data_IF_913011328424
#
_entry.id   IF_913011328424
#
_cell.length_a   1.000
_cell.length_b   1.000
_cell.length_c   1.000
_cell.angle_alpha   90.00
_cell.angle_beta   90.00
_cell.angle_gamma   90.00
#
_symmetry.space_group_name_H-M   'P 1'
#
loop_
_entity.id
_entity.type
_entity.pdbx_description
1 polymer ?
#
# COMPACT_ATOMS: atom_id res chain seq x y z
N UNK A 1 48.43 10.53 26.14
CA UNK A 1 48.25 9.17 24.96
C UNK A 1 46.15 10.27 24.66
N UNK A 2 46.37 11.22 23.87
CA UNK A 2 45.32 11.49 22.96
C UNK A 2 44.27 10.46 22.13
N UNK A 3 43.25 10.76 22.51
CA UNK A 3 42.05 9.77 21.79
C UNK A 3 41.06 11.37 21.61
N UNK A 4 40.87 11.67 20.33
CA UNK A 4 39.98 12.63 19.54
C UNK A 4 38.79 13.03 20.18
N UNK A 5 38.26 14.09 20.48
CA UNK A 5 37.08 14.76 20.89
C UNK A 5 36.39 15.38 19.42
N UNK A 6 36.01 14.59 18.65
CA UNK A 6 35.73 14.89 17.34
C UNK A 6 34.10 14.37 16.80
N UNK A 7 33.56 14.01 17.68
CA UNK A 7 32.30 13.60 17.77
C UNK A 7 30.95 14.41 18.05
N UNK A 8 31.09 15.60 18.04
CA UNK A 8 29.79 16.28 18.90
C UNK A 8 30.05 18.00 18.01
N UNK A 9 30.19 17.58 16.72
CA UNK A 9 29.21 18.53 16.31
C UNK A 9 28.03 18.38 14.83
N UNK A 10 28.17 17.52 14.40
CA UNK A 10 26.83 17.33 13.74
C UNK A 10 25.28 17.02 13.98
N UNK A 11 25.01 17.77 15.71
CA UNK A 11 23.65 17.85 16.06
C UNK A 11 23.74 19.45 16.87
N UNK A 12 24.23 19.88 16.35
CA UNK A 12 23.56 21.86 16.30
C UNK A 12 22.85 22.86 15.25
N UNK A 13 22.88 21.89 14.05
CA UNK A 13 22.44 23.04 12.94
C UNK A 13 20.99 23.24 12.95
N UNK A 14 20.15 22.04 12.96
CA UNK A 14 18.92 21.44 12.14
C UNK A 14 18.28 22.13 13.64
N UNK A 15 18.45 22.75 14.28
CA UNK A 15 17.66 23.29 15.72
C UNK A 15 17.78 24.88 15.36
N UNK A 16 18.13 25.30 14.85
CA UNK A 16 18.07 27.02 14.57
C UNK A 16 17.58 27.53 13.23
N UNK A 17 17.33 27.04 12.63
CA UNK A 17 16.54 27.49 11.36
C UNK A 17 15.04 27.00 10.89
N UNK A 18 14.48 27.00 12.31
CA UNK A 18 13.00 26.69 12.60
C UNK A 18 12.43 27.91 13.78
N UNK A 19 13.14 29.14 13.96
CA UNK A 19 12.41 29.96 14.83
C UNK A 19 12.53 31.66 13.62
N UNK A 20 12.49 31.81 12.52
CA UNK A 20 12.16 32.69 11.65
C UNK A 20 10.77 32.43 10.85
N UNK A 21 9.83 32.24 11.83
CA UNK A 21 8.61 32.57 10.90
C UNK A 21 7.24 32.96 11.86
N UNK A 22 7.60 34.33 12.63
CA UNK A 22 6.68 35.11 13.01
C UNK A 22 7.54 36.82 13.50
N UNK A 23 7.42 37.30 12.20
CA UNK A 23 7.51 38.65 12.59
C UNK A 23 7.17 39.22 11.26
N UNK A 24 6.16 40.43 10.98
CA UNK A 24 5.43 40.58 10.34
C UNK A 24 3.78 41.27 10.03
N UNK A 25 2.96 42.17 11.20
CA UNK A 25 2.53 42.67 11.32
C UNK A 25 2.02 44.06 10.99
N UNK A 26 3.07 44.51 9.79
CA UNK A 26 2.67 46.08 9.49
C UNK A 26 1.31 46.49 9.04
N UNK A 27 0.93 47.46 9.97
CA UNK A 27 -0.51 48.69 9.74
C UNK A 27 -0.39 49.30 9.01
N UNK A 28 -1.34 49.28 7.93
CA UNK A 28 -1.22 50.79 7.19
C UNK A 28 -2.59 51.43 6.63
N UNK A 29 -2.51 52.65 7.45
CA UNK A 29 -3.97 52.93 6.97
C UNK A 29 -3.98 53.78 5.50
N UNK A 30 -4.42 53.80 4.79
CA UNK A 30 -4.70 54.31 3.47
C UNK A 30 -5.94 54.55 2.95
N UNK A 31 -6.77 55.47 3.32
CA UNK A 31 -8.02 55.74 2.41
C UNK A 31 -7.60 55.94 0.66
N UNK A 32 -7.83 54.81 0.22
CA UNK A 32 -7.95 55.20 -1.73
C UNK A 32 -9.84 55.18 -1.55
N UNK A 33 -10.19 56.29 -2.28
CA UNK A 33 -11.35 55.59 -3.12
C UNK A 33 -11.63 55.48 -4.06
N UNK A 34 -12.50 54.10 -4.50
CA UNK A 34 -13.42 54.40 -5.48
C UNK A 34 -12.24 53.00 -6.61
N UNK A 35 -12.55 51.86 -6.64
CA UNK A 35 -12.82 51.55 -7.74
C UNK A 35 -13.07 49.60 -7.41
N UNK A 36 -14.59 49.16 -7.96
CA UNK A 36 -15.50 47.75 -7.33
C UNK A 36 -14.56 46.68 -8.34
N UNK A 37 -13.38 46.45 -7.67
CA UNK A 37 -12.66 44.93 -8.40
C UNK A 37 -13.55 43.85 -7.46
N UNK A 38 -14.63 42.94 -8.14
CA UNK A 38 -15.07 41.74 -7.47
C UNK A 38 -13.47 40.79 -7.29
N UNK A 39 -13.19 40.88 -5.86
CA UNK A 39 -12.25 39.62 -6.15
C UNK A 39 -13.19 38.41 -5.71
N UNK A 40 -12.58 37.82 -7.12
CA UNK A 40 -12.65 36.05 -6.98
C UNK A 40 -12.38 35.29 -6.31
N UNK A 41 -12.41 35.29 -5.03
CA UNK A 41 -11.77 34.16 -4.09
C UNK A 41 -11.91 33.25 -4.66
N UNK A 42 -10.90 32.39 -5.94
CA UNK A 42 -11.10 31.29 -5.88
C UNK A 42 -10.27 30.33 -4.80
N UNK A 43 -11.13 29.63 -4.37
CA UNK A 43 -10.89 28.72 -3.48
C UNK A 43 -10.26 27.27 -3.98
N UNK A 44 -8.47 27.50 -3.92
CA UNK A 44 -7.75 26.05 -4.65
C UNK A 44 -8.51 25.19 -3.64
N UNK A 45 -9.18 24.28 -4.34
CA UNK A 45 -9.83 22.52 -4.08
C UNK A 45 -8.42 22.45 -3.93
N UNK A 46 -8.05 21.77 -2.59
CA UNK A 46 -6.81 20.91 -1.86
C UNK A 46 -7.38 19.37 -2.27
N UNK A 47 -6.08 19.30 -3.56
CA UNK A 47 -6.32 18.34 -4.14
C UNK A 47 -6.70 16.46 -3.10
N UNK A 48 -7.77 16.33 -2.93
CA UNK A 48 -8.20 14.64 -2.80
C UNK A 48 -6.90 13.94 -2.95
N UNK A 49 -6.28 13.66 -2.47
CA UNK A 49 -5.11 12.98 -2.49
C UNK A 49 -6.71 11.22 -2.00
N UNK A 50 -6.26 11.52 -3.39
CA UNK A 50 -6.92 9.62 -2.86
C UNK A 50 -6.13 8.30 -2.67
N UNK A 51 -6.29 8.39 -1.31
CA UNK A 51 -5.52 7.89 -1.02
C UNK A 51 -5.79 6.21 -0.32
N UNK A 52 -5.24 5.68 -1.63
CA UNK A 52 -5.78 4.04 -2.67
C UNK A 52 -5.04 3.38 -0.84
N UNK A 53 -6.13 2.71 -0.52
CA UNK A 53 -6.41 2.05 0.73
C UNK A 53 -5.36 0.85 0.33
N UNK A 54 -3.95 0.55 0.89
CA UNK A 54 -3.13 -0.44 0.87
C UNK A 54 -3.78 -1.65 1.43
N UNK A 55 -3.59 -2.84 0.28
CA UNK A 55 -4.05 -4.46 1.21
C UNK A 55 -2.70 -5.02 0.93
N UNK A 56 -2.47 -5.04 2.57
CA UNK A 56 -1.27 -5.95 2.89
C UNK A 56 -1.32 -7.55 2.55
N UNK A 57 -2.35 -7.96 2.72
CA UNK A 57 -2.51 -9.37 1.91
C UNK A 57 -1.90 -9.57 0.10
N UNK A 58 -2.53 -8.49 -0.60
CA UNK A 58 -2.30 -8.41 -1.89
C UNK A 58 -1.43 -7.52 -2.36
N UNK A 59 -0.99 -6.90 -1.47
CA UNK A 59 0.56 -5.54 -2.01
C UNK A 59 1.64 -5.66 -1.62
N UNK A 60 1.53 -6.23 -0.32
CA UNK A 60 3.00 -6.01 0.64
C UNK A 60 3.43 -6.74 0.81
N UNK A 61 2.36 -8.23 1.18
CA UNK A 61 3.01 -9.75 1.75
C UNK A 61 3.28 -10.22 0.70
N UNK A 62 2.90 -10.39 -0.41
CA UNK A 62 3.62 -11.33 -1.87
C UNK A 62 4.80 -10.02 -1.79
N UNK A 63 5.45 -9.11 -1.93
CA UNK A 63 6.33 -7.91 -1.99
C UNK A 63 7.51 -8.35 -1.20
N UNK A 64 7.00 -8.44 0.49
CA UNK A 64 7.85 -8.91 1.35
C UNK A 64 8.26 -10.29 0.91
N UNK A 65 7.46 -11.04 0.89
CA UNK A 65 8.03 -12.66 0.27
C UNK A 65 8.92 -12.90 -0.81
N UNK A 66 8.92 -12.16 -1.67
CA UNK A 66 9.73 -12.32 -3.00
C UNK A 66 10.91 -11.34 -2.56
N UNK A 67 10.64 -10.04 -1.70
CA UNK A 67 12.32 -9.23 -1.77
C UNK A 67 13.18 -9.20 -0.72
N UNK A 68 12.33 -9.66 0.78
CA UNK A 68 12.91 -9.80 1.92
C UNK A 68 12.90 -11.30 2.91
N UNK A 69 11.95 -11.82 2.48
CA UNK A 69 12.20 -13.35 3.48
C UNK A 69 13.23 -13.95 3.45
N UNK A 70 13.88 -13.66 2.64
CA UNK A 70 15.04 -14.80 2.37
C UNK A 70 16.51 -14.65 3.19
N UNK A 71 16.54 -13.04 3.87
CA UNK A 71 17.15 -12.49 5.04
C UNK A 71 16.36 -12.24 5.60
N UNK A 72 15.60 -11.50 5.91
CA UNK A 72 14.59 -11.26 6.86
C UNK A 72 13.24 -11.78 7.32
N UNK A 73 13.53 -13.39 7.12
CA UNK A 73 12.23 -14.37 7.31
C UNK A 73 12.50 -15.37 8.67
N UNK A 74 11.88 -16.77 8.78
CA UNK A 74 12.01 -17.68 9.39
C UNK A 74 13.44 -18.39 9.80
N UNK A 75 14.11 -18.37 8.87
CA UNK A 75 15.53 -18.95 8.46
C UNK A 75 16.65 -18.31 8.69
N UNK A 76 16.55 -16.91 7.93
CA UNK A 76 17.48 -16.11 8.35
C UNK A 76 16.84 -14.57 8.54
N UNK A 77 17.83 -14.32 9.78
CA UNK A 77 17.35 -12.92 10.54
C UNK A 77 18.24 -11.97 10.32
N UNK A 78 18.71 -10.92 9.13
CA UNK A 78 19.73 -10.23 9.05
C UNK A 78 19.37 -8.79 10.33
N UNK A 79 20.32 -8.11 11.30
CA UNK A 79 20.18 -6.92 11.49
C UNK A 79 18.93 -7.27 12.84
N UNK A 80 18.42 -8.81 12.95
CA UNK A 80 17.06 -8.95 14.00
C UNK A 80 16.13 -8.46 13.20
N UNK A 81 15.97 -8.60 12.43
CA UNK A 81 14.81 -8.28 11.73
C UNK A 81 14.06 -9.73 11.24
N UNK A 82 12.93 -9.62 11.84
CA UNK A 82 11.53 -10.64 10.92
C UNK A 82 10.12 -9.82 10.35
N UNK A 83 10.38 -10.06 8.95
CA UNK A 83 9.47 -9.11 8.42
C UNK A 83 8.36 -10.35 7.80
N UNK A 84 8.44 -11.49 7.92
CA UNK A 84 7.58 -12.74 8.07
C UNK A 84 6.21 -12.60 9.38
N UNK A 85 6.62 -12.20 10.25
CA UNK A 85 5.75 -11.58 11.73
C UNK A 85 5.39 -10.63 12.27
N UNK A 86 4.39 -10.19 12.51
CA UNK A 86 3.72 -8.72 12.56
C UNK A 86 4.47 -8.47 13.79
N UNK A 87 4.85 -8.97 14.61
CA UNK A 87 5.61 -8.14 16.11
C UNK A 87 6.94 -8.38 15.46
N UNK A 88 7.31 -9.22 15.11
CA UNK A 88 9.07 -9.39 14.51
C UNK A 88 9.04 -7.99 13.07
N UNK A 89 8.21 -7.44 12.54
CA UNK A 89 8.44 -6.38 12.19
C UNK A 89 8.48 -5.17 12.61
N UNK A 90 7.90 -4.87 13.83
CA UNK A 90 8.30 -3.86 14.42
C UNK A 90 8.79 -3.24 15.65
N UNK A 91 10.30 -4.63 15.95
CA UNK A 91 10.35 -5.08 17.03
C UNK A 91 11.81 -3.82 16.82
N UNK A 92 12.83 -3.75 17.77
CA UNK A 92 14.00 -3.06 18.15
C UNK A 92 15.31 -4.31 17.05
N UNK A 93 15.86 -3.30 16.14
CA UNK A 93 17.00 -4.07 15.36
C UNK A 93 18.00 -4.18 16.31
N UNK A 94 19.31 -5.20 16.11
CA UNK A 94 20.27 -4.75 16.32
C UNK A 94 20.79 -3.51 16.63
N UNK A 95 20.76 -2.75 15.59
CA UNK A 95 21.49 -0.90 14.94
C UNK A 95 20.24 -0.47 16.56
N UNK A 96 19.49 -1.12 17.43
CA UNK A 96 18.61 0.34 18.33
C UNK A 96 17.58 0.77 17.50
N UNK A 97 17.48 0.53 16.12
CA UNK A 97 16.46 1.25 15.60
C UNK A 97 15.23 0.56 14.89
N UNK A 98 14.43 0.93 14.35
CA UNK A 98 12.83 -0.04 14.17
C UNK A 98 12.85 -0.15 12.41
N UNK A 99 12.60 -0.89 11.75
CA UNK A 99 12.47 -1.39 10.87
C UNK A 99 11.16 -0.21 10.18
N UNK A 100 10.06 -0.58 10.72
CA UNK A 100 8.76 -0.25 10.43
C UNK A 100 8.18 0.52 11.91
N UNK A 101 8.00 1.59 11.93
CA UNK A 101 6.97 2.52 13.17
C UNK A 101 5.87 2.92 12.40
N UNK A 102 4.47 1.94 13.32
CA UNK A 102 3.28 2.93 12.41
C UNK A 102 3.06 3.96 12.53
N UNK A 103 2.42 4.75 11.17
CA UNK A 103 2.60 6.24 11.07
C UNK A 103 3.38 7.04 11.36
N UNK A 104 4.45 6.41 11.16
CA UNK A 104 5.55 7.50 10.87
C UNK A 104 6.69 6.81 9.93
N UNK A 105 6.59 7.09 8.39
CA UNK A 105 7.60 6.87 7.62
C UNK A 105 9.04 7.37 7.50
N UNK A 106 9.09 8.40 7.96
CA UNK A 106 10.31 9.06 8.62
C UNK A 106 11.30 8.46 9.47
N UNK A 107 10.56 7.90 10.39
CA UNK A 107 11.48 7.25 11.68
C UNK A 107 11.47 5.85 10.64
N UNK A 108 10.61 5.05 9.92
CA UNK A 108 11.17 3.90 9.56
C UNK A 108 12.11 3.20 8.72
N UNK A 109 12.87 3.01 9.23
CA UNK A 109 14.52 2.56 8.66
C UNK A 109 14.25 2.03 7.07
N UNK A 110 12.96 0.85 7.31
CA UNK A 110 12.99 0.21 5.67
C UNK A 110 12.97 1.12 4.66
N UNK A 111 12.02 2.01 4.51
CA UNK A 111 12.49 2.95 3.57
C UNK A 111 13.55 3.77 3.29
N UNK A 112 14.47 4.50 3.71
CA UNK A 112 15.31 4.88 3.58
C UNK A 112 16.51 3.87 3.12
N UNK A 113 16.72 2.29 3.58
CA UNK A 113 16.72 1.02 2.80
C UNK A 113 16.76 0.62 1.40
N UNK A 114 15.20 0.83 1.48
CA UNK A 114 14.79 0.51 0.23
C UNK A 114 15.08 1.23 -0.78
N UNK A 115 15.48 2.70 -0.47
CA UNK A 115 15.63 3.93 -1.30
C UNK A 115 17.26 4.30 -1.52
N UNK A 116 17.93 3.67 -0.82
CA UNK A 116 19.23 4.12 -0.73
C UNK A 116 19.92 3.31 -2.35
N UNK A 117 20.95 4.63 -2.47
CA UNK A 117 21.97 4.09 -3.93
C UNK A 117 23.15 3.59 -3.12
N UNK A 118 24.02 3.53 -2.06
CA UNK A 118 24.37 2.89 -1.12
C UNK A 118 24.49 1.28 -1.55
N UNK A 119 25.85 1.06 -2.33
CA UNK A 119 25.30 -0.86 -1.97
C UNK A 119 25.60 -1.42 -0.54
N UNK A 120 26.32 -1.00 0.40
CA UNK A 120 26.18 -1.52 1.65
C UNK A 120 24.83 -1.53 2.62
N UNK A 121 24.47 -0.38 2.43
CA UNK A 121 23.20 0.15 3.17
C UNK A 121 21.51 -0.46 1.96
N UNK A 122 21.61 -0.45 0.67
CA UNK A 122 21.01 -0.82 -0.05
C UNK A 122 20.10 -2.14 0.21
N UNK A 123 18.95 -2.10 0.44
CA UNK A 123 17.82 -3.39 0.35
C UNK A 123 17.20 -3.52 -0.55
N UNK A 124 16.82 -4.55 -2.09
CA UNK A 124 17.55 -6.13 -1.19
C UNK A 124 19.07 -5.62 -1.93
N UNK A 125 20.03 -6.33 -1.39
CA UNK A 125 21.78 -6.33 -1.53
C UNK A 125 21.82 -7.18 -2.66
N UNK A 126 21.22 -8.23 -3.07
CA UNK A 126 21.05 -9.08 -4.04
C UNK A 126 19.85 -9.12 -5.01
N UNK A 127 19.83 -9.28 -6.28
CA UNK A 127 18.42 -9.23 -7.02
C UNK A 127 18.12 -7.67 -7.51
N UNK A 128 16.59 -7.92 -7.88
CA UNK A 128 16.12 -6.47 -8.60
C UNK A 128 15.76 -5.59 -7.82
N UNK A 129 16.10 -4.03 -7.67
CA UNK A 129 15.59 -2.95 -6.67
C UNK A 129 14.29 -3.07 -6.93
N UNK A 130 13.48 -2.57 -5.52
CA UNK A 130 12.13 -2.22 -5.65
C UNK A 130 11.72 -1.12 -6.90
N UNK A 131 10.58 -1.45 -7.64
CA UNK A 131 10.06 0.11 -8.51
C UNK A 131 9.55 1.06 -7.41
N UNK A 132 9.35 2.31 -8.51
CA UNK A 132 9.06 3.45 -7.42
C UNK A 132 7.54 3.41 -7.02
N UNK A 133 6.57 2.17 -7.78
CA UNK A 133 5.45 2.14 -7.48
C UNK A 133 4.99 1.15 -6.30
N UNK A 134 6.32 0.20 -6.29
CA UNK A 134 6.61 -0.70 -5.13
C UNK A 134 7.09 -0.37 -3.37
N UNK A 135 7.83 1.27 -3.94
CA UNK A 135 8.74 2.12 -2.62
C UNK A 135 7.61 3.03 -2.24
N UNK A 136 6.21 2.93 -2.88
CA UNK A 136 5.50 3.64 -2.69
C UNK A 136 4.10 3.33 -2.06
N UNK A 137 3.87 1.85 -2.39
CA UNK A 137 3.06 0.88 -1.79
C UNK A 137 3.40 0.93 -0.18
N UNK A 138 4.63 0.84 -0.17
CA UNK A 138 5.36 0.32 1.31
C UNK A 138 4.96 1.60 2.12
N UNK A 139 5.47 3.00 1.54
CA UNK A 139 5.45 3.68 2.20
C UNK A 139 4.21 4.24 2.50
N UNK A 140 2.93 3.83 1.86
CA UNK A 140 1.81 4.65 1.97
C UNK A 140 0.99 3.07 2.92
N UNK A 141 1.43 2.43 2.84
CA UNK A 141 0.91 1.08 3.90
C UNK A 141 1.34 1.26 5.28
N UNK A 142 2.70 2.12 5.21
CA UNK A 142 3.12 2.88 6.79
C UNK A 142 2.48 3.86 7.37
N UNK A 143 1.97 4.87 6.17
CA UNK A 143 1.58 5.79 6.59
C UNK A 143 -0.13 5.65 7.15
N UNK A 144 -0.50 4.62 6.51
CA UNK A 144 -1.67 3.81 7.15
C UNK A 144 -1.82 3.60 8.42
N UNK A 145 -0.79 3.26 9.37
CA UNK A 145 -0.22 2.71 10.50
C UNK A 145 0.35 1.19 10.38
N UNK A 146 0.10 0.81 8.96
CA UNK A 146 0.87 -0.16 8.80
C UNK A 146 0.13 -1.93 9.20
N UNK A 147 -1.02 -1.26 8.54
CA UNK A 147 -1.94 -2.99 9.47
C UNK A 147 -1.83 -4.09 8.77
N UNK A 148 -1.77 -4.94 9.52
CA UNK A 148 -1.41 -6.19 9.24
C UNK A 148 -2.67 -7.29 9.02
N UNK A 149 -2.53 -8.16 8.18
CA UNK A 149 -3.52 -9.10 7.90
C UNK A 149 -3.07 -10.51 8.05
N UNK A 150 -4.44 -11.06 9.21
CA UNK A 150 -4.37 -12.68 8.91
C UNK A 150 -4.18 -12.94 7.82
N UNK A 151 -3.33 -14.34 7.71
CA UNK A 151 -3.69 -15.08 6.26
C UNK A 151 -4.59 -15.49 5.96
N UNK A 152 -5.20 -15.72 5.35
CA UNK A 152 -6.76 -15.81 4.39
C UNK A 152 -7.18 -16.79 5.00
N UNK A 153 -6.16 -18.17 5.44
CA UNK A 153 -6.97 -19.46 5.62
C UNK A 153 -6.72 -19.56 7.71
N UNK A 154 -6.25 -18.74 7.96
CA UNK A 154 -6.78 -18.74 9.39
C UNK A 154 -7.90 -17.59 9.86
N UNK A 155 -8.73 -16.87 8.70
CA UNK A 155 -9.60 -16.06 9.17
C UNK A 155 -10.94 -16.79 8.89
N UNK A 156 -11.63 -16.19 9.95
CA UNK A 156 -13.40 -17.22 10.14
C UNK A 156 -14.31 -16.72 8.78
N UNK A 157 -14.59 -17.66 8.00
CA UNK A 157 -15.59 -17.79 6.73
C UNK A 157 -16.90 -16.88 7.06
N UNK A 158 -17.05 -15.40 6.83
CA UNK A 158 -18.25 -15.02 6.80
C UNK A 158 -19.01 -15.58 5.12
N UNK A 159 -20.31 -15.33 5.32
CA UNK A 159 -20.96 -15.68 4.58
C UNK A 159 -21.14 -13.98 4.09
N UNK A 160 -20.77 -13.84 2.37
CA UNK A 160 -20.95 -12.99 1.96
C UNK A 160 -22.36 -12.40 1.26
N UNK A 161 -22.77 -11.05 1.68
CA UNK A 161 -24.30 -10.44 0.51
C UNK A 161 -24.06 -10.93 -0.30
N UNK A 162 -24.63 -11.13 -0.95
CA UNK A 162 -25.18 -11.62 -2.68
C UNK A 162 -25.40 -10.18 -3.10
N UNK A 163 -24.79 -10.08 -4.41
CA UNK A 163 -25.35 -8.51 -4.91
C UNK A 163 -26.50 -8.95 -5.86
N UNK A 164 -27.67 -7.95 -5.54
CA UNK A 164 -29.04 -8.57 -6.36
C UNK A 164 -28.58 -7.36 -7.25
N UNK A 165 -28.62 -7.51 -8.68
CA UNK A 165 -28.89 -6.86 -9.81
C UNK A 165 -30.10 -6.99 -9.61
N UNK A 166 -30.74 -5.69 -10.84
CA UNK A 166 -32.24 -5.47 -11.42
C UNK A 166 -32.70 -6.10 -12.21
N UNK A 167 -31.69 -7.36 -13.39
CA UNK A 167 -31.88 -7.78 -14.27
C UNK A 167 -31.91 -9.56 -14.07
N UNK A 168 -31.57 -9.85 -12.33
CA UNK A 168 -31.62 -10.72 -11.98
C UNK A 168 -33.11 -11.56 -12.06
N UNK A 169 -33.40 -11.49 -13.25
CA UNK A 169 -34.77 -12.34 -13.44
C UNK A 169 -34.63 -14.13 -13.78
N UNK A 170 -32.95 -14.42 -13.56
CA UNK A 170 -32.89 -16.19 -14.05
C UNK A 170 -31.56 -16.88 -13.50
N UNK A 171 -31.28 -15.88 -12.58
CA UNK A 171 -30.47 -16.55 -11.75
C UNK A 171 -31.11 -17.36 -10.49
N UNK A 172 -30.77 -18.70 -10.33
CA UNK A 172 -31.31 -19.11 -8.77
C UNK A 172 -30.43 -19.81 -7.87
N UNK A 173 -28.91 -19.29 -8.62
CA UNK A 173 -28.05 -19.93 -7.98
C UNK A 173 -26.89 -18.43 -7.36
N UNK A 174 -27.28 -18.21 -5.94
CA UNK A 174 -26.53 -16.97 -5.41
C UNK A 174 -25.03 -16.77 -6.18
N UNK A 175 -24.41 -17.30 -6.47
CA UNK A 175 -23.12 -17.24 -7.06
C UNK A 175 -23.30 -16.36 -8.10
N UNK A 176 -24.20 -16.38 -9.28
CA UNK A 176 -24.33 -15.52 -10.31
C UNK A 176 -24.99 -14.17 -10.09
N UNK A 177 -25.18 -13.50 -8.75
CA UNK A 177 -25.20 -12.43 -8.27
C UNK A 177 -23.78 -11.72 -8.19
N UNK A 178 -22.70 -12.56 -8.02
CA UNK A 178 -21.53 -11.96 -7.94
C UNK A 178 -20.63 -11.77 -9.72
N UNK A 179 -21.06 -12.74 -10.19
CA UNK A 179 -20.99 -13.07 -11.67
C UNK A 179 -21.28 -11.93 -12.44
N UNK A 180 -22.86 -11.79 -12.09
CA UNK A 180 -23.27 -10.42 -13.24
C UNK A 180 -22.91 -9.57 -12.29
N UNK A 181 -22.68 -8.59 -11.29
CA UNK A 181 -21.67 -8.05 -10.66
C UNK A 181 -20.28 -7.58 -11.40
N UNK A 182 -19.77 -8.54 -11.64
CA UNK A 182 -18.19 -8.57 -12.37
C UNK A 182 -18.63 -8.27 -13.70
N UNK A 183 -19.21 -8.75 -14.37
CA UNK A 183 -20.05 -8.53 -15.61
C UNK A 183 -20.41 -6.97 -15.71
N UNK A 184 -20.84 -6.62 -14.87
CA UNK A 184 -21.75 -5.05 -15.07
C UNK A 184 -20.24 -3.99 -14.78
N UNK A 185 -19.18 -4.29 -13.57
CA UNK A 185 -18.38 -3.67 -13.45
C UNK A 185 -17.14 -3.48 -14.61
N UNK A 186 -17.24 -4.74 -14.90
CA UNK A 186 -16.69 -4.72 -16.71
C UNK A 186 -17.03 -4.61 -17.64
N UNK A 187 -18.58 -3.39 -17.58
CA UNK A 187 -19.42 -3.49 -18.95
C UNK A 187 -19.57 -4.67 -20.06
N UNK A 188 -19.67 -5.65 -19.66
CA UNK A 188 -19.87 -6.52 -20.56
C UNK A 188 -21.30 -7.49 -20.20
N UNK A 189 -22.22 -7.84 -21.20
CA UNK A 189 -23.17 -8.90 -21.07
C UNK A 189 -23.09 -9.73 -20.96
N UNK A 190 -24.02 -10.43 -20.60
CA UNK A 190 -24.27 -12.27 -20.06
C UNK A 190 -24.36 -12.88 -21.57
N UNK A 191 -23.60 -13.92 -21.65
CA UNK A 191 -23.62 -14.53 -23.33
C UNK A 191 -24.90 -15.18 -22.96
N UNK A 192 -25.64 -15.92 -24.61
CA UNK A 192 -27.21 -16.62 -24.04
C UNK A 192 -26.22 -18.31 -23.86
N UNK A 193 -27.38 -19.16 -23.15
CA UNK A 193 -27.29 -20.09 -22.88
C UNK A 193 -26.76 -20.91 -23.90
N UNK A 194 -25.78 -22.00 -23.58
CA UNK A 194 -24.60 -22.66 -24.63
C UNK A 194 -26.02 -23.76 -25.05
N UNK A 195 -26.01 -24.06 -26.34
CA UNK A 195 -26.52 -25.01 -26.89
C UNK A 195 -26.02 -26.24 -26.18
N UNK A 196 -27.37 -27.51 -26.51
CA UNK A 196 -27.47 -28.85 -25.81
C UNK A 196 -26.02 -29.49 -26.06
N UNK A 197 -26.17 -29.65 -27.86
CA UNK A 197 -25.08 -30.15 -27.82
C UNK A 197 -23.27 -29.59 -27.69
N UNK A 198 -23.16 -28.56 -27.61
CA UNK A 198 -21.97 -27.66 -26.70
C UNK A 198 -21.94 -28.28 -25.25
N UNK A 199 -22.93 -28.32 -24.49
CA UNK A 199 -23.00 -28.52 -22.76
C UNK A 199 -22.85 -30.11 -22.95
N UNK A 200 -23.53 -30.79 -23.94
CA UNK A 200 -23.37 -32.40 -24.03
C UNK A 200 -21.40 -32.75 -23.88
N UNK A 201 -20.92 -32.06 -24.94
CA UNK A 201 -19.69 -31.86 -25.94
C UNK A 201 -18.41 -31.85 -24.60
N UNK A 202 -18.79 -30.56 -23.68
CA UNK A 202 -18.06 -29.76 -22.53
C UNK A 202 -18.35 -31.06 -21.39
N UNK A 203 -19.43 -31.78 -20.88
CA UNK A 203 -19.62 -32.88 -19.97
C UNK A 203 -18.82 -34.09 -20.23
N UNK A 204 -18.85 -34.17 -21.14
CA UNK A 204 -18.31 -35.66 -21.87
C UNK A 204 -16.38 -35.60 -21.72
N UNK A 205 -16.08 -34.11 -22.21
CA UNK A 205 -14.56 -34.09 -21.72
C UNK A 205 -14.12 -33.90 -20.66
N UNK A 206 -15.04 -32.99 -19.79
CA UNK A 206 -14.80 -32.86 -18.15
C UNK A 206 -15.03 -34.23 -17.16
N UNK A 207 -15.77 -35.16 -18.02
CA UNK A 207 -16.06 -36.15 -17.12
C UNK A 207 -15.13 -36.89 -17.69
N UNK A 208 -14.94 -37.73 -18.77
CA UNK A 208 -14.35 -38.83 -19.58
C UNK A 208 -12.99 -38.51 -19.87
N UNK A 209 -13.18 -37.36 -20.45
CA UNK A 209 -11.82 -37.10 -21.21
C UNK A 209 -12.00 -37.02 -23.27
N UNK A 210 -13.02 -37.74 -22.94
CA UNK A 210 -13.31 -37.83 -24.63
C UNK A 210 -14.89 -37.31 -25.31
N UNK A 211 -15.15 -37.22 -26.47
CA UNK A 211 -15.85 -36.56 -27.36
C UNK A 211 -17.29 -37.64 -26.90
N UNK A 212 -18.97 -37.22 -27.17
CA UNK A 212 -19.58 -37.61 -26.60
C UNK A 212 -20.25 -38.93 -28.13
N UNK A 213 -20.52 -39.97 -27.49
CA UNK A 213 -20.97 -41.29 -28.67
C UNK A 213 -22.25 -41.51 -29.11
#
# INVERSE_FOLDING_TARGET
MQVNSDFMIFNKVWYERMKLWQIGRAIALGIWAGSAFGTSLVTAADPLIDTKVVDFSREIQPLFAKRCFACHGPNTQEGGLRLDEHAGALQELDSGSRAIVANDPATSVILERITSSDPQQQMPPEGSRLTIEQVDSVKAWIVQGAPWKEHWAFRSISRPEVPREKQDKQSTNPIDGFVLKGLHDAGMSQPPPAEKTALLRRATFDVTGLPPT
#
